data_IF_002130433773
#
_entry.id   IF_002130433773
#
_cell.length_a   1.000
_cell.length_b   1.000
_cell.length_c   1.000
_cell.angle_alpha   90.00
_cell.angle_beta   90.00
_cell.angle_gamma   90.00
#
_symmetry.space_group_name_H-M   'P 1'
#
loop_
_entity.id
_entity.type
_entity.pdbx_description
1 polymer ?
#
# COMPACT_ATOMS: atom_id res chain seq x y z
N UNK A 1 -11.21 7.29 3.72
CA UNK A 1 -10.62 7.37 5.02
C UNK A 1 -9.91 8.69 5.12
N UNK A 2 -10.31 9.51 6.27
CA UNK A 2 -9.62 10.92 6.40
C UNK A 2 -8.04 11.07 6.45
N UNK A 3 -7.33 9.95 6.79
CA UNK A 3 -5.94 9.78 6.81
C UNK A 3 -5.69 10.34 5.23
N UNK A 4 -5.87 9.69 3.99
CA UNK A 4 -5.64 9.11 2.66
C UNK A 4 -5.79 11.08 2.16
N UNK A 5 -7.29 11.79 2.95
CA UNK A 5 -7.62 13.67 2.36
C UNK A 5 -6.30 13.76 3.10
N UNK A 6 -6.35 13.70 4.60
CA UNK A 6 -4.78 14.44 4.83
C UNK A 6 -3.60 14.48 4.62
N UNK A 7 -3.40 12.74 4.39
CA UNK A 7 -1.65 13.06 3.41
C UNK A 7 -1.79 13.54 2.20
N UNK A 8 -2.78 13.21 1.33
CA UNK A 8 -2.91 13.91 0.01
C UNK A 8 -3.04 15.90 0.18
N UNK A 9 -4.08 16.22 0.85
CA UNK A 9 -3.62 17.54 0.98
C UNK A 9 -2.53 18.15 1.68
N UNK A 10 -1.78 17.50 2.10
CA UNK A 10 -0.23 17.78 2.70
C UNK A 10 0.75 17.55 1.41
N UNK A 11 0.08 16.59 0.54
CA UNK A 11 1.44 16.29 -0.50
C UNK A 11 0.77 16.82 -2.12
N UNK A 12 -0.49 17.57 -2.14
CA UNK A 12 -1.03 17.83 -3.30
C UNK A 12 0.34 18.50 -4.32
N UNK A 13 0.94 19.13 -4.05
CA UNK A 13 1.87 20.03 -4.34
C UNK A 13 2.91 19.36 -5.16
N UNK A 14 3.09 18.13 -4.43
CA UNK A 14 4.08 17.22 -4.74
C UNK A 14 4.26 16.16 -5.40
N UNK A 15 3.30 15.51 -5.25
CA UNK A 15 2.98 13.91 -6.43
C UNK A 15 3.28 14.97 -7.71
N UNK A 16 4.28 14.35 -8.18
CA UNK A 16 4.94 14.75 -9.48
C UNK A 16 4.36 13.32 -10.48
N UNK A 17 3.01 12.72 -10.10
CA UNK A 17 2.66 11.83 -11.15
C UNK A 17 3.14 10.15 -10.89
N UNK A 18 4.35 10.15 -10.52
CA UNK A 18 5.29 8.84 -10.52
C UNK A 18 4.12 7.73 -9.24
N UNK A 19 4.41 6.73 -9.54
CA UNK A 19 4.06 5.94 -8.50
C UNK A 19 5.20 5.44 -7.24
N UNK A 20 6.19 5.86 -7.49
CA UNK A 20 7.64 5.34 -6.54
C UNK A 20 7.35 7.03 -5.70
N UNK A 21 6.85 8.08 -6.35
CA UNK A 21 7.04 8.91 -5.33
C UNK A 21 5.73 9.05 -4.11
N UNK A 22 4.61 8.37 -4.68
CA UNK A 22 3.15 8.15 -3.66
C UNK A 22 3.97 7.41 -2.39
N UNK A 23 5.06 5.74 -2.55
CA UNK A 23 5.13 5.03 -1.82
C UNK A 23 6.50 5.43 -0.94
N UNK A 24 7.07 6.58 -1.23
CA UNK A 24 7.57 6.77 -0.29
C UNK A 24 7.40 8.66 0.20
N UNK A 25 6.22 8.89 0.28
CA UNK A 25 5.37 9.89 0.99
C UNK A 25 4.45 9.25 2.01
N UNK A 26 4.09 7.74 1.83
CA UNK A 26 3.13 6.90 2.73
C UNK A 26 4.71 6.24 3.60
N UNK A 27 6.00 6.32 3.46
CA UNK A 27 6.54 5.87 4.04
C UNK A 27 6.99 6.86 5.11
N UNK A 28 7.23 7.83 4.46
CA UNK A 28 7.24 9.04 5.42
C UNK A 28 6.61 9.28 6.11
N UNK A 29 5.40 9.50 5.73
CA UNK A 29 4.14 9.59 6.87
C UNK A 29 3.92 8.38 7.68
N UNK A 30 4.09 7.11 7.86
CA UNK A 30 4.13 6.65 8.13
C UNK A 30 5.34 5.68 9.33
N UNK A 31 6.55 6.40 8.58
CA UNK A 31 7.56 6.26 9.45
C UNK A 31 7.90 7.53 10.92
N UNK A 32 8.04 7.11 12.32
CA UNK A 32 7.76 7.56 13.45
C UNK A 32 5.94 7.35 14.25
N UNK A 33 5.74 7.08 13.51
CA UNK A 33 4.40 6.47 13.79
C UNK A 33 4.46 5.10 14.76
N UNK A 34 4.35 5.08 15.82
CA UNK A 34 4.08 4.36 16.91
C UNK A 34 3.28 3.33 16.71
N UNK A 35 3.21 1.72 17.67
CA UNK A 35 1.87 0.78 17.30
C UNK A 35 1.05 1.82 18.13
N UNK A 36 0.30 2.46 19.08
CA UNK A 36 -0.32 2.51 19.39
C UNK A 36 -1.51 4.13 18.71
N UNK A 37 -0.64 4.53 18.21
CA UNK A 37 -0.88 5.31 16.94
C UNK A 37 -1.71 4.60 15.14
N UNK A 38 -0.82 3.38 15.12
CA UNK A 38 -1.19 2.49 14.10
C UNK A 38 -2.29 1.90 14.24
N UNK A 39 -2.39 1.53 15.36
CA UNK A 39 -3.96 0.85 16.22
C UNK A 39 -5.22 1.59 16.14
N UNK A 40 -4.74 2.99 16.45
CA UNK A 40 -5.33 3.74 16.93
C UNK A 40 -6.48 4.12 15.35
N UNK A 41 -5.22 4.42 14.60
CA UNK A 41 -5.64 4.58 12.89
C UNK A 41 -6.39 3.36 12.38
N UNK A 42 -6.17 1.94 12.41
CA UNK A 42 -6.77 0.95 12.21
C UNK A 42 -7.86 0.94 13.12
N UNK A 43 -8.12 1.11 14.34
CA UNK A 43 -9.81 1.18 14.69
C UNK A 43 -10.68 2.25 14.56
N UNK A 44 -10.09 3.37 13.77
CA UNK A 44 -10.98 4.34 13.30
C UNK A 44 -11.29 4.29 11.40
N UNK A 45 -11.00 3.22 10.86
CA UNK A 45 -11.59 2.68 9.99
C UNK A 45 -13.17 1.94 9.65
N UNK A 46 -13.89 2.56 8.62
CA UNK A 46 -15.04 1.70 8.26
C UNK A 46 -15.01 -0.04 8.10
N UNK A 47 -15.58 -0.87 8.58
CA UNK A 47 -15.77 -2.22 8.18
C UNK A 47 -15.40 -2.61 7.34
N UNK A 48 -15.41 -2.20 6.12
CA UNK A 48 -15.41 -2.22 4.56
C UNK A 48 -13.85 -1.72 4.32
N UNK A 49 -13.34 -0.72 5.20
CA UNK A 49 -11.76 -0.38 4.64
C UNK A 49 -10.74 -1.43 5.73
N UNK A 50 -11.65 -1.56 6.68
CA UNK A 50 -10.79 -2.93 7.24
C UNK A 50 -10.66 -4.40 6.58
N UNK A 51 -11.65 -4.65 6.08
CA UNK A 51 -12.06 -5.53 5.45
C UNK A 51 -11.13 -5.80 4.02
N UNK A 52 -11.02 -4.63 2.88
CA UNK A 52 -10.13 -4.30 2.06
C UNK A 52 -9.17 -4.35 2.57
N UNK A 53 -8.49 -3.61 3.26
CA UNK A 53 -7.23 -3.86 3.80
C UNK A 53 -6.80 -4.90 3.98
N UNK A 54 -6.95 -5.92 5.02
CA UNK A 54 -6.95 -7.02 5.29
C UNK A 54 -6.87 -7.71 3.96
N UNK A 55 -7.75 -7.58 3.33
CA UNK A 55 -7.62 -8.67 1.44
C UNK A 55 -6.44 -8.31 0.69
N UNK A 56 -6.27 -6.96 0.71
CA UNK A 56 -4.91 -6.68 -0.01
C UNK A 56 -3.40 -7.00 1.03
N UNK A 57 -3.44 -6.98 1.83
CA UNK A 57 -2.16 -7.25 2.88
C UNK A 57 -2.03 -8.76 2.81
N UNK A 58 -3.36 -9.63 2.51
CA UNK A 58 -3.13 -11.33 2.39
C UNK A 58 -2.75 -11.58 0.77
N UNK A 59 -3.14 -10.65 0.51
CA UNK A 59 -3.20 -10.54 -1.40
C UNK A 59 -1.57 -10.83 -1.79
N UNK A 60 -0.87 -9.85 -1.14
CA UNK A 60 0.80 -9.34 -1.49
C UNK A 60 1.08 -10.47 -0.86
N UNK A 61 0.83 -10.83 0.71
CA UNK A 61 1.79 -11.84 1.60
C UNK A 61 1.69 -13.29 0.49
N UNK A 62 0.71 -13.38 -0.38
CA UNK A 62 0.47 -15.20 -0.88
C UNK A 62 1.19 -14.52 -1.73
N UNK A 63 0.98 -13.61 -2.62
CA UNK A 63 1.78 -13.34 -4.11
C UNK A 63 3.13 -13.19 -3.51
N UNK A 64 3.64 -12.59 -3.17
CA UNK A 64 5.13 -13.12 -1.95
C UNK A 64 5.50 -14.55 -1.96
N UNK A 65 4.72 -15.04 -1.20
CA UNK A 65 4.97 -16.54 -0.98
C UNK A 65 4.75 -17.71 -2.24
N UNK A 66 3.74 -17.06 -3.08
CA UNK A 66 3.85 -17.88 -4.24
C UNK A 66 4.85 -17.41 -5.39
N UNK A 67 5.37 -16.53 -5.19
CA UNK A 67 6.98 -16.40 -6.11
C UNK A 67 7.93 -16.92 -5.53
N UNK A 68 8.43 -16.56 -4.05
CA UNK A 68 8.95 -17.86 -3.43
C UNK A 68 9.09 -19.42 -3.73
N UNK A 69 7.75 -19.84 -3.75
CA UNK A 69 7.77 -21.20 -4.16
C UNK A 69 8.06 -21.98 -5.38
N UNK A 70 7.68 -20.58 -6.45
CA UNK A 70 7.83 -20.72 -8.05
C UNK A 70 6.68 -20.89 -8.36
N UNK A 71 5.53 -21.35 -7.49
CA UNK A 71 4.08 -21.41 -8.12
C UNK A 71 3.72 -20.34 -8.27
N UNK A 72 3.13 -20.50 -9.28
CA UNK A 72 2.42 -18.98 -10.73
C UNK A 72 2.77 -18.23 -11.39
N UNK A 73 2.94 -18.19 -12.57
CA UNK A 73 3.75 -17.04 -13.32
C UNK A 73 2.49 -15.86 -12.81
N UNK A 74 2.81 -14.65 -12.41
CA UNK A 74 2.96 -13.41 -11.99
C UNK A 74 3.45 -12.53 -12.59
N UNK A 75 3.67 -13.05 -14.09
CA UNK A 75 4.51 -12.05 -14.69
C UNK A 75 3.71 -10.47 -14.66
N UNK A 76 4.53 -9.80 -13.88
CA UNK A 76 3.95 -8.71 -14.37
C UNK A 76 3.25 -8.33 -15.82
N UNK A 77 2.48 -7.37 -16.06
CA UNK A 77 1.97 -7.20 -17.54
C UNK A 77 2.95 -6.44 -18.44
N UNK A 78 4.45 -5.67 -17.68
CA UNK A 78 5.30 -5.40 -18.09
C UNK A 78 6.37 -6.34 -18.36
N UNK A 79 6.05 -6.99 -18.38
CA UNK A 79 7.36 -8.41 -19.06
C UNK A 79 7.29 -9.18 -20.25
N UNK A 80 5.91 -8.85 -20.85
CA UNK A 80 5.32 -8.92 -22.24
C UNK A 80 6.42 -8.57 -23.33
N UNK A 81 7.35 -7.89 -23.02
CA UNK A 81 8.12 -6.45 -23.99
C UNK A 81 9.21 -7.28 -24.07
N UNK A 82 9.92 -8.06 -24.09
CA UNK A 82 11.89 -8.45 -24.80
C UNK A 82 11.85 -9.69 -25.78
N UNK A 83 11.50 -9.80 -26.63
CA UNK A 83 11.62 -10.95 -27.94
C UNK A 83 11.33 -12.22 -27.81
#
# INVERSE_FOLDING_TARGET
>A
MKMIDDVYEMYKGHFTGDEEDILIIIYGVLDGVNNDDLVKLFKDLKPEEKFEMTVLYLYEKLRQKMAQEGVGYIGNEDDQIVH
#
